data_IF_721018886282
#
_entry.id   IF_721018886282
#
_cell.length_a   1.000
_cell.length_b   1.000
_cell.length_c   1.000
_cell.angle_alpha   90.00
_cell.angle_beta   90.00
_cell.angle_gamma   90.00
#
_symmetry.space_group_name_H-M   'P 1'
#
loop_
_entity.id
_entity.type
_entity.pdbx_description
1 polymer ?
#
# COMPACT_ATOMS: atom_id res chain seq x y z
N UNK A 1 -6.84 -4.68 -56.24
CA UNK A 1 -5.83 -4.54 -54.98
C UNK A 1 -6.81 -4.26 -54.05
N UNK A 2 -6.81 -5.17 -53.26
CA UNK A 2 -7.48 -4.90 -51.75
C UNK A 2 -6.56 -5.02 -50.38
N UNK A 3 -6.69 -3.39 -50.03
CA UNK A 3 -6.02 -3.37 -49.20
C UNK A 3 -6.09 -3.97 -47.60
N UNK A 4 -5.88 -4.55 -46.89
CA UNK A 4 -5.82 -5.64 -46.09
C UNK A 4 -5.51 -4.36 -44.47
N UNK A 5 -6.53 -3.64 -43.69
CA UNK A 5 -6.25 -2.96 -42.55
C UNK A 5 -5.43 -4.24 -41.65
N UNK A 6 -4.25 -3.89 -41.21
CA UNK A 6 -3.59 -4.82 -40.40
C UNK A 6 -4.16 -4.33 -38.88
N UNK A 7 -5.46 -5.07 -38.03
CA UNK A 7 -5.79 -4.81 -36.89
C UNK A 7 -4.78 -5.16 -35.73
N UNK A 8 -4.00 -4.32 -35.36
CA UNK A 8 -3.24 -4.36 -33.98
C UNK A 8 -3.56 -4.02 -32.75
N UNK A 9 -4.17 -5.63 -32.03
CA UNK A 9 -4.80 -5.82 -31.04
C UNK A 9 -3.99 -5.94 -30.07
N UNK A 10 -3.30 -4.88 -29.40
CA UNK A 10 -2.58 -4.74 -28.07
C UNK A 10 -3.30 -5.68 -27.32
N UNK A 11 -3.21 -7.20 -27.05
CA UNK A 11 -3.45 -8.34 -26.14
C UNK A 11 -2.86 -7.76 -24.70
N UNK A 12 -3.41 -6.88 -24.39
CA UNK A 12 -3.33 -6.60 -23.04
C UNK A 12 -3.08 -7.60 -22.02
N UNK A 13 -1.98 -8.37 -21.58
CA UNK A 13 -1.84 -9.99 -20.79
C UNK A 13 -2.33 -9.68 -19.17
N UNK A 14 -3.93 -9.40 -19.70
CA UNK A 14 -4.81 -9.68 -17.83
C UNK A 14 -4.95 -10.88 -17.54
N UNK A 15 -3.46 -10.59 -16.49
CA UNK A 15 -3.59 -12.45 -15.81
C UNK A 15 -4.94 -11.77 -14.51
N UNK A 16 -6.24 -12.36 -14.69
CA UNK A 16 -7.07 -12.60 -13.15
C UNK A 16 -6.51 -13.45 -12.44
N UNK A 17 -6.55 -12.78 -11.28
CA UNK A 17 -5.94 -13.09 -10.11
C UNK A 17 -7.30 -13.84 -9.26
N UNK A 18 -7.58 -15.12 -9.70
CA UNK A 18 -8.56 -15.48 -8.86
C UNK A 18 -8.40 -15.07 -7.43
N UNK A 19 -9.73 -14.12 -6.72
CA UNK A 19 -10.23 -14.21 -5.75
C UNK A 19 -10.11 -14.66 -4.54
N UNK A 20 -8.60 -14.73 -4.37
CA UNK A 20 -8.68 -15.14 -2.33
C UNK A 20 -8.46 -13.38 -2.13
N UNK A 21 -7.07 -12.69 -2.40
CA UNK A 21 -6.60 -11.45 -1.77
C UNK A 21 -7.63 -10.57 -1.58
N UNK A 22 -8.25 -10.16 -3.04
CA UNK A 22 -9.13 -8.94 -2.96
C UNK A 22 -10.57 -9.41 -2.71
N UNK A 23 -11.17 -10.51 -2.83
CA UNK A 23 -12.63 -10.85 -3.20
C UNK A 23 -12.83 -11.25 -4.67
N UNK A 24 -14.01 -11.77 -4.53
CA UNK A 24 -14.56 -12.32 -6.21
C UNK A 24 -14.93 -11.00 -7.16
N UNK A 25 -15.49 -9.85 -6.15
CA UNK A 25 -15.58 -8.82 -6.65
C UNK A 25 -14.76 -7.72 -6.75
N UNK A 26 -13.08 -8.11 -7.12
CA UNK A 26 -12.58 -7.17 -7.55
C UNK A 26 -11.96 -7.59 -9.02
N UNK A 27 -11.28 -6.93 -9.88
CA UNK A 27 -10.59 -7.15 -10.87
C UNK A 27 -8.97 -6.81 -11.07
N UNK A 28 -7.69 -7.42 -11.39
CA UNK A 28 -6.68 -6.94 -11.08
C UNK A 28 -6.23 -6.90 -12.45
N UNK A 29 -5.80 -5.91 -12.85
CA UNK A 29 -4.33 -5.57 -14.15
C UNK A 29 -2.91 -5.38 -13.53
N UNK A 30 -2.22 -6.21 -14.17
CA UNK A 30 -1.17 -6.10 -14.21
C UNK A 30 -0.45 -5.29 -15.98
N UNK A 31 0.42 -4.28 -15.65
CA UNK A 31 1.20 -3.32 -17.11
C UNK A 31 2.27 -3.67 -16.64
N UNK A 32 3.33 -4.89 -17.18
CA UNK A 32 4.76 -5.18 -16.60
C UNK A 32 5.73 -3.84 -17.59
N UNK A 33 5.20 -3.37 -18.21
CA UNK A 33 5.75 -2.55 -19.42
C UNK A 33 5.52 -1.19 -18.51
N UNK A 34 4.53 -0.55 -17.93
CA UNK A 34 4.78 0.61 -16.92
C UNK A 34 5.38 0.20 -15.52
N UNK A 35 5.33 -0.79 -15.42
CA UNK A 35 5.47 -1.53 -13.82
C UNK A 35 4.22 -1.00 -12.35
N UNK A 36 3.07 -1.22 -13.35
CA UNK A 36 2.17 -0.92 -12.56
C UNK A 36 1.03 -2.09 -12.07
N UNK A 37 -0.13 -2.18 -10.91
CA UNK A 37 -1.00 -3.12 -10.62
C UNK A 37 -2.14 -2.62 -10.59
N UNK A 38 -3.60 -1.99 -11.38
CA UNK A 38 -4.11 -1.45 -10.89
C UNK A 38 -5.42 -2.63 -10.31
N UNK A 39 -5.90 -1.96 -9.02
CA UNK A 39 -6.98 -3.04 -8.76
C UNK A 39 -8.23 -2.34 -8.75
N UNK A 40 -9.34 -2.65 -9.38
CA UNK A 40 -10.79 -2.11 -9.25
C UNK A 40 -11.85 -3.04 -8.12
N UNK A 41 -12.35 -2.29 -7.78
CA UNK A 41 -13.86 -3.47 -6.80
C UNK A 41 -14.71 -2.50 -7.80
N UNK A 42 -15.28 -3.13 -7.98
CA UNK A 42 -16.99 -3.13 -8.32
C UNK A 42 -17.87 -2.44 -6.49
N UNK A 43 -18.73 -1.53 -7.16
CA UNK A 43 -19.59 -1.20 -5.88
C UNK A 43 -19.80 -2.30 -5.66
N UNK A 44 -19.58 -1.53 -3.86
CA UNK A 44 -19.64 -2.75 -2.20
C UNK A 44 -19.69 -3.81 -2.69
N UNK A 45 -18.08 -3.49 -2.92
CA UNK A 45 -17.24 -5.28 -2.53
C UNK A 45 -17.07 -5.36 -1.45
N UNK A 46 -17.46 -6.79 -1.00
CA UNK A 46 -17.17 -6.48 0.63
C UNK A 46 -15.68 -8.07 0.64
N UNK A 47 -15.14 -7.15 1.17
CA UNK A 47 -13.70 -8.31 1.67
C UNK A 47 -14.29 -9.35 2.89
N UNK A 48 -13.10 -10.16 3.01
CA UNK A 48 -12.90 -11.83 4.44
C UNK A 48 -13.45 -11.04 5.74
N UNK A 49 -13.37 -9.46 5.63
CA UNK A 49 -13.44 -9.40 7.25
C UNK A 49 -14.96 -8.10 6.94
N UNK A 50 -15.57 -8.42 6.39
CA UNK A 50 -16.57 -7.28 6.25
C UNK A 50 -16.34 -5.93 5.88
N UNK A 51 -15.47 -5.87 5.66
CA UNK A 51 -15.19 -4.09 4.95
C UNK A 51 -16.08 -4.08 3.41
N UNK A 52 -16.52 -3.21 3.05
CA UNK A 52 -16.84 -2.50 1.92
C UNK A 52 -15.28 -1.64 1.31
N UNK A 53 -15.74 -2.03 -0.32
CA UNK A 53 -14.82 -1.30 -1.08
C UNK A 53 -15.12 -0.69 -2.63
N UNK A 54 -15.11 0.19 -2.69
CA UNK A 54 -15.36 0.20 -4.56
C UNK A 54 -14.03 1.41 -4.94
N UNK A 55 -14.24 1.27 -6.16
CA UNK A 55 -13.31 2.38 -7.10
C UNK A 55 -11.99 1.76 -7.22
N UNK A 56 -10.94 2.31 -7.75
CA UNK A 56 -9.95 1.95 -7.77
C UNK A 56 -8.27 2.30 -6.88
N UNK A 57 -7.68 1.22 -6.88
CA UNK A 57 -6.15 1.51 -6.08
C UNK A 57 -4.87 1.36 -7.22
N UNK A 58 -4.21 2.07 -7.52
CA UNK A 58 -2.94 2.22 -8.55
C UNK A 58 -2.00 1.74 -8.06
N UNK A 59 -1.11 0.82 -8.16
CA UNK A 59 0.29 0.55 -7.07
C UNK A 59 0.89 0.72 -8.42
N UNK A 60 2.16 1.57 -7.93
CA UNK A 60 2.89 1.90 -9.06
C UNK A 60 4.82 0.89 -8.14
N UNK A 61 5.70 0.20 -9.03
CA UNK A 61 6.43 -0.25 -8.17
C UNK A 61 7.78 0.06 -9.19
N UNK A 62 8.81 -0.31 -8.85
CA UNK A 62 10.15 0.14 -9.23
C UNK A 62 10.25 -1.91 -10.32
N UNK A 63 10.67 -1.78 -11.26
CA UNK A 63 11.83 -2.78 -11.88
C UNK A 63 12.08 -3.96 -11.00
N UNK A 64 13.30 -3.46 -10.56
CA UNK A 64 13.64 -4.51 -9.50
C UNK A 64 13.25 -4.20 -8.28
N UNK A 65 13.12 -5.65 -7.48
CA UNK A 65 11.95 -4.90 -6.53
C UNK A 65 13.11 -5.93 -5.37
N UNK A 66 13.33 -5.28 -4.09
CA UNK A 66 13.96 -5.86 -2.78
C UNK A 66 15.46 -5.12 -2.86
N UNK A 67 15.94 -4.61 -4.24
CA UNK A 67 17.15 -3.78 -4.26
C UNK A 67 16.80 -2.56 -3.01
N UNK A 68 18.63 -1.77 -3.20
CA UNK A 68 18.70 -0.13 -2.29
C UNK A 68 17.40 0.61 -2.97
N UNK A 69 17.18 1.30 -3.09
CA UNK A 69 16.13 2.52 -3.96
C UNK A 69 15.07 2.24 -4.72
N UNK A 70 14.71 0.71 -4.25
CA UNK A 70 13.60 -0.33 -4.95
C UNK A 70 12.12 0.52 -4.30
N UNK A 71 11.25 0.41 -4.72
CA UNK A 71 9.70 1.66 -4.29
C UNK A 71 8.72 0.86 -4.48
N UNK A 72 7.49 0.74 -3.84
CA UNK A 72 6.32 0.35 -4.03
C UNK A 72 5.02 1.55 -3.50
N UNK A 73 4.82 2.13 -4.43
CA UNK A 73 4.20 3.31 -4.26
C UNK A 73 2.36 3.18 -4.98
N UNK A 74 1.65 3.69 -3.87
CA UNK A 74 -0.18 2.71 -3.86
C UNK A 74 -0.78 4.54 -4.24
N UNK A 75 -1.56 4.75 -4.88
CA UNK A 75 -2.44 5.63 -5.20
C UNK A 75 -3.44 5.28 -5.19
N UNK A 76 -5.16 6.38 -5.30
CA UNK A 76 -5.87 5.83 -5.17
C UNK A 76 -6.83 6.60 -6.44
N UNK A 77 -7.81 6.28 -7.09
CA UNK A 77 -8.75 6.46 -8.27
C UNK A 77 -10.60 6.34 -7.56
N UNK A 78 -10.81 7.39 -7.02
CA UNK A 78 -12.53 7.20 -6.60
C UNK A 78 -12.54 6.20 -5.73
N UNK A 79 -11.98 5.83 -4.69
CA UNK A 79 -11.55 4.59 -3.78
C UNK A 79 -12.14 5.13 -2.97
N UNK A 80 -13.08 3.94 -2.13
CA UNK A 80 -14.09 4.10 -1.12
C UNK A 80 -13.54 2.72 -0.22
N UNK A 81 -13.64 3.05 1.08
CA UNK A 81 -13.34 1.96 2.02
C UNK A 81 -14.38 2.40 3.18
N UNK A 82 -15.57 1.59 3.43
CA UNK A 82 -16.56 1.80 4.18
C UNK A 82 -17.17 2.73 3.89
N UNK A 83 -17.42 3.34 2.83
CA UNK A 83 -18.49 4.79 2.54
C UNK A 83 -17.11 6.08 2.71
N UNK A 84 -16.09 5.65 3.45
CA UNK A 84 -15.25 6.92 3.76
C UNK A 84 -14.53 6.94 2.31
N UNK A 85 -14.61 8.08 1.33
CA UNK A 85 -13.91 8.34 0.24
C UNK A 85 -11.71 8.59 1.00
N UNK A 86 -10.95 8.23 0.19
CA UNK A 86 -9.69 7.93 0.23
C UNK A 86 -9.04 8.27 -0.73
N UNK A 87 -7.92 9.40 -0.52
CA UNK A 87 -7.17 10.11 -1.43
C UNK A 87 -5.95 9.84 -1.15
N UNK A 88 -4.76 10.62 -1.86
CA UNK A 88 -3.23 10.46 -1.28
C UNK A 88 -2.46 9.37 -2.30
N UNK A 89 -1.00 10.04 -1.70
CA UNK A 89 0.14 9.32 -2.17
C UNK A 89 0.71 8.34 -0.99
N UNK A 90 0.92 7.36 -0.89
CA UNK A 90 1.86 6.11 -0.04
C UNK A 90 3.21 5.74 -0.60
N UNK A 91 4.08 6.29 -0.60
CA UNK A 91 5.30 5.38 -1.11
C UNK A 91 6.10 4.77 -0.47
N UNK A 92 6.60 3.65 -0.37
CA UNK A 92 7.60 2.85 0.27
C UNK A 92 8.60 2.43 -0.51
N UNK A 93 10.45 2.73 -0.21
CA UNK A 93 10.85 2.55 -0.49
C UNK A 93 11.71 2.18 0.86
N UNK A 94 13.24 1.08 -0.08
CA UNK A 94 14.38 0.27 0.79
C UNK A 94 15.43 1.65 0.75
N UNK A 95 15.80 1.88 1.81
CA UNK A 95 16.74 2.61 1.91
C UNK A 95 18.73 1.95 2.40
N UNK A 96 18.51 1.00 2.65
CA UNK A 96 19.41 0.10 3.20
C UNK A 96 18.68 -1.48 3.35
N UNK A 97 19.76 -2.29 2.84
CA UNK A 97 20.00 -3.88 3.17
C UNK A 97 21.00 -4.07 3.66
N UNK A 98 21.59 -5.13 4.68
CA UNK A 98 22.65 -5.85 4.74
C UNK A 98 22.97 -7.14 4.51
N UNK A 99 24.14 -7.66 4.98
CA UNK A 99 23.96 -9.32 4.50
C UNK A 99 23.24 -10.30 4.71
N UNK A 100 23.13 -10.08 5.82
CA UNK A 100 21.66 -10.55 6.38
C UNK A 100 20.64 -10.32 6.02
N UNK A 101 19.67 -9.58 5.75
CA UNK A 101 18.83 -9.31 5.06
C UNK A 101 17.77 -8.51 5.91
N UNK A 102 18.58 -7.60 6.65
CA UNK A 102 17.84 -6.32 7.51
C UNK A 102 18.14 -5.45 6.79
N UNK A 103 17.04 -4.61 6.78
CA UNK A 103 16.36 -3.51 5.79
C UNK A 103 16.38 -2.17 6.67
N UNK A 104 16.28 -1.17 6.35
CA UNK A 104 15.42 -0.07 6.59
C UNK A 104 14.89 0.62 5.14
N UNK A 105 13.60 0.83 5.67
CA UNK A 105 12.39 1.29 4.72
C UNK A 105 11.93 2.30 5.01
N UNK A 106 11.63 3.40 4.47
CA UNK A 106 10.87 4.78 4.92
C UNK A 106 9.35 4.55 4.06
N UNK A 107 8.78 5.13 4.60
CA UNK A 107 7.02 5.24 4.06
C UNK A 107 6.39 6.92 4.41
N UNK A 108 6.63 7.38 3.18
CA UNK A 108 6.04 8.60 2.91
C UNK A 108 4.22 8.41 2.39
N UNK A 109 3.39 9.59 3.46
CA UNK A 109 2.33 9.34 3.08
C UNK A 109 1.88 11.03 2.77
N UNK A 110 1.68 11.46 1.57
CA UNK A 110 1.73 12.70 0.88
C UNK A 110 0.52 12.91 0.29
N UNK A 111 -0.27 14.16 0.79
CA UNK A 111 -1.22 14.54 0.57
C UNK A 111 -2.87 13.68 1.33
N UNK A 112 -2.56 12.75 2.37
CA UNK A 112 -3.63 11.95 2.42
C UNK A 112 -4.44 12.45 3.19
N UNK A 113 -5.80 11.76 3.00
CA UNK A 113 -7.15 12.38 3.10
C UNK A 113 -8.52 11.17 2.89
N UNK A 114 -9.06 11.35 4.45
CA UNK A 114 -10.58 10.59 3.94
C UNK A 114 -11.72 11.74 4.39
N UNK A 115 -12.32 11.43 3.77
CA UNK A 115 -13.17 12.31 3.33
C UNK A 115 -14.55 11.62 3.83
N UNK A 116 -15.71 11.93 4.56
CA UNK A 116 -16.98 11.17 5.04
C UNK A 116 -18.68 11.26 4.23
N UNK A 117 -19.24 10.26 4.42
CA UNK A 117 -20.44 11.29 3.95
C UNK A 117 -20.95 12.23 4.28
N UNK A 118 -21.24 12.84 5.41
CA UNK A 118 -21.54 14.07 5.83
C UNK A 118 -20.50 15.26 5.50
N UNK A 119 -19.66 15.12 4.23
CA UNK A 119 -18.73 15.50 4.05
C UNK A 119 -17.66 16.25 4.37
N UNK A 120 -17.34 16.32 5.91
CA UNK A 120 -16.27 16.12 6.62
C UNK A 120 -14.63 15.73 6.11
N UNK A 121 -13.96 16.48 6.49
CA UNK A 121 -12.50 15.15 5.93
C UNK A 121 -11.92 15.48 7.27
N UNK A 122 -10.36 14.44 6.99
CA UNK A 122 -9.48 14.86 7.76
C UNK A 122 -8.43 14.79 6.64
N UNK A 123 -6.72 15.40 7.27
CA UNK A 123 -5.78 15.58 6.30
C UNK A 123 -4.90 14.81 7.12
N UNK A 124 -3.87 13.83 6.52
CA UNK A 124 -2.46 13.55 6.99
C UNK A 124 -1.61 13.57 5.97
N UNK A 125 -0.44 13.82 6.58
CA UNK A 125 1.02 13.08 6.04
C UNK A 125 1.81 12.74 7.06
N UNK A 126 2.48 11.97 6.77
CA UNK A 126 3.33 11.34 7.29
C UNK A 126 4.89 10.69 6.92
N UNK A 127 5.92 11.03 7.43
CA UNK A 127 7.19 9.92 7.22
C UNK A 127 7.64 9.28 8.04
N UNK A 128 7.46 7.85 7.70
CA UNK A 128 8.43 6.61 8.93
C UNK A 128 9.25 6.28 8.62
N UNK A 129 9.68 5.88 9.00
CA UNK A 129 10.82 4.99 8.67
C UNK A 129 11.10 3.37 10.18
N UNK A 130 11.34 2.22 8.93
CA UNK A 130 11.03 1.15 10.05
C UNK A 130 12.06 0.22 9.53
N UNK A 131 13.04 -0.19 10.31
CA UNK A 131 14.02 -0.96 10.83
C UNK A 131 13.58 -2.87 11.24
N UNK A 132 13.70 -3.42 10.30
CA UNK A 132 13.71 -4.95 10.09
C UNK A 132 15.23 -5.69 10.44
N UNK A 133 15.50 -5.99 11.49
CA UNK A 133 16.49 -6.61 11.91
C UNK A 133 15.86 -8.37 11.48
N UNK A 134 17.07 -8.99 10.88
CA UNK A 134 17.53 -10.19 10.66
C UNK A 134 18.18 -10.93 10.75
N UNK A 135 18.08 -12.00 11.44
CA UNK A 135 19.60 -12.69 12.11
C UNK A 135 19.09 -14.54 12.11
N UNK A 136 19.72 -14.68 11.50
CA UNK A 136 20.05 -16.18 11.18
C UNK A 136 18.82 -17.01 10.23
N UNK A 137 18.81 -15.51 8.99
CA UNK A 137 17.04 -15.81 7.90
C UNK A 137 15.54 -15.17 8.84
N UNK A 138 15.90 -15.41 10.28
CA UNK A 138 14.49 -15.31 11.09
C UNK A 138 14.58 -13.72 11.02
N UNK A 139 13.34 -13.04 11.27
CA UNK A 139 12.90 -11.83 11.89
C UNK A 139 13.20 -11.26 13.67
N UNK A 140 13.73 -11.06 13.79
CA UNK A 140 14.26 -10.56 15.21
C UNK A 140 13.62 -9.69 15.86
N UNK A 141 13.48 -8.43 15.40
CA UNK A 141 12.63 -7.16 15.66
C UNK A 141 12.31 -5.90 15.02
N UNK A 142 11.23 -5.35 14.90
CA UNK A 142 10.89 -4.44 13.68
C UNK A 142 11.17 -3.37 14.49
N UNK A 143 11.95 -2.10 14.24
CA UNK A 143 11.40 -0.99 14.83
C UNK A 143 11.16 0.51 14.17
N UNK A 144 10.22 1.26 14.84
CA UNK A 144 9.02 2.19 14.09
C UNK A 144 9.48 3.56 14.68
N UNK A 145 10.37 4.40 13.90
CA UNK A 145 10.67 5.72 13.78
C UNK A 145 9.69 6.96 13.07
N UNK A 146 9.44 8.31 13.28
CA UNK A 146 9.01 9.13 12.42
C UNK A 146 8.29 9.83 12.67
N UNK A 147 7.28 10.79 12.00
CA UNK A 147 6.67 12.08 12.61
C UNK A 147 4.99 11.74 11.47
N UNK A 148 4.15 12.54 11.70
CA UNK A 148 2.83 12.75 10.82
C UNK A 148 2.27 13.87 11.34
N UNK A 149 1.65 14.47 10.63
CA UNK A 149 1.02 16.21 10.78
C UNK A 149 -0.39 15.99 9.92
N UNK A 150 -1.69 16.55 10.42
CA UNK A 150 -2.65 17.05 9.32
C UNK A 150 -3.29 17.73 9.97
N UNK A 151 -4.44 18.03 10.20
CA UNK A 151 -5.82 18.62 10.19
C UNK A 151 -6.87 17.85 10.45
N UNK A 152 -7.39 17.62 12.05
CA UNK A 152 -8.88 16.78 12.21
C UNK A 152 -9.89 16.91 11.11
N UNK A 153 -11.08 16.39 11.41
CA UNK A 153 -12.29 16.46 11.17
C UNK A 153 -12.86 18.22 11.47
N UNK A 154 -12.18 18.23 13.11
CA UNK A 154 -13.06 19.28 13.29
C UNK A 154 -11.68 20.80 13.09
N UNK A 155 -11.32 20.69 12.04
CA UNK A 155 -10.42 21.67 11.35
C UNK A 155 -9.14 22.11 12.54
N UNK A 156 -8.81 20.72 13.80
CA UNK A 156 -7.84 21.53 14.41
C UNK A 156 -6.48 20.38 13.92
N UNK A 157 -5.04 21.43 13.63
CA UNK A 157 -4.04 20.96 13.13
C UNK A 157 -3.17 19.97 14.28
N UNK A 158 -2.71 19.13 14.10
CA UNK A 158 -1.73 18.21 14.76
C UNK A 158 -0.50 17.76 14.14
N UNK A 159 0.32 17.46 15.11
CA UNK A 159 1.42 16.73 14.93
C UNK A 159 1.77 16.02 15.87
N UNK A 160 2.22 14.56 15.31
CA UNK A 160 2.81 13.52 16.25
C UNK A 160 4.03 13.20 15.92
N UNK A 161 4.97 13.32 17.17
CA UNK A 161 6.46 12.56 16.60
C UNK A 161 7.42 11.15 17.81
N UNK A 162 7.47 10.04 16.81
CA UNK A 162 7.97 9.09 17.81
C UNK A 162 9.84 9.30 18.01
N UNK A 163 9.75 10.02 19.46
CA UNK A 163 10.76 10.29 20.28
C UNK A 163 11.63 9.18 20.05
N UNK A 164 10.93 7.68 20.89
CA UNK A 164 11.88 6.96 21.23
C UNK A 164 11.46 6.15 20.72
N UNK A 165 12.21 5.37 19.34
CA UNK A 165 11.81 4.22 18.25
C UNK A 165 10.95 3.10 19.24
N UNK A 166 9.76 2.86 18.61
CA UNK A 166 8.98 1.57 19.67
C UNK A 166 9.68 0.42 18.22
N UNK A 167 9.46 -0.75 19.33
CA UNK A 167 10.24 -2.09 18.71
C UNK A 167 9.23 -3.15 19.31
N UNK A 168 8.88 -3.85 17.90
CA UNK A 168 8.74 -4.96 17.96
C UNK A 168 9.30 -5.95 17.64
N UNK A 169 9.29 -7.09 18.91
CA UNK A 169 9.58 -8.26 18.76
C UNK A 169 9.07 -9.77 18.55
N UNK A 170 9.60 -10.16 17.35
CA UNK A 170 8.66 -11.51 16.95
C UNK A 170 8.54 -12.77 17.84
N UNK A 171 9.56 -12.59 18.61
CA UNK A 171 9.48 -13.87 19.60
C UNK A 171 8.85 -14.09 20.98
N UNK A 172 8.36 -13.02 21.21
CA UNK A 172 7.30 -12.27 22.18
C UNK A 172 6.33 -13.64 23.04
N UNK A 173 6.01 -14.34 21.40
CA UNK A 173 4.49 -15.30 21.77
C UNK A 173 5.35 -16.74 21.49
N UNK A 174 5.22 -17.27 22.59
CA UNK A 174 6.29 -18.60 22.73
C UNK A 174 5.27 -19.85 22.04
N UNK A 175 5.59 -20.74 21.45
CA UNK A 175 5.51 -21.39 20.11
C UNK A 175 4.00 -22.38 20.44
N UNK A 176 3.47 -22.29 21.40
CA UNK A 176 2.24 -22.39 21.96
C UNK A 176 0.45 -21.81 21.46
N UNK A 177 0.64 -20.34 20.97
CA UNK A 177 -0.53 -19.65 20.65
C UNK A 177 -1.06 -19.01 18.85
N UNK A 178 -0.25 -20.24 18.53
CA UNK A 178 -0.83 -20.15 17.08
C UNK A 178 -1.98 -21.07 17.09
N UNK A 179 -3.09 -20.52 17.50
CA UNK A 179 -4.59 -20.98 16.92
C UNK A 179 -5.46 -20.25 16.08
#
# INVERSE_FOLDING_TARGET
>A
ISARSADAGSDKDTKKFKGDKYGDCASVVVDEENNTKTITFSQECMGKRGQTRSGTIIVTYSEIQGEIGSFREVSYDDFYLNGVKIEGTRRTEILSTDENGSKTMRTTLTDGKMIYDDGTFKTTSAEMTRYIHVESDKKQYTTLSGSKSGVSTEGVSFSMEITTPIKFVYNCFGEGQRK
#
